data_IF_326949528184
#
_entry.id   IF_326949528184
#
_cell.length_a   1.000
_cell.length_b   1.000
_cell.length_c   1.000
_cell.angle_alpha   90.00
_cell.angle_beta   90.00
_cell.angle_gamma   90.00
#
_symmetry.space_group_name_H-M   'P 1'
#
loop_
_entity.id
_entity.type
_entity.pdbx_description
1 polymer ?
#
# COMPACT_ATOMS: atom_id res chain seq x y z
N UNK A 1 10.40 32.88 15.98
CA UNK A 1 10.96 31.91 14.95
C UNK A 1 9.81 31.91 13.94
N UNK A 2 10.36 32.39 13.10
CA UNK A 2 9.09 31.94 11.62
C UNK A 2 9.80 30.75 11.31
N UNK A 3 8.29 29.78 11.67
CA UNK A 3 8.49 28.89 10.80
C UNK A 3 7.91 29.09 9.89
N UNK A 4 8.96 28.98 8.23
CA UNK A 4 8.13 29.07 7.13
C UNK A 4 7.19 28.10 7.07
N UNK A 5 6.50 27.53 6.48
CA UNK A 5 6.21 26.53 5.99
C UNK A 5 6.37 26.15 4.81
N UNK A 6 7.08 25.02 4.23
CA UNK A 6 8.49 24.78 3.10
C UNK A 6 7.42 25.41 2.02
N UNK A 7 8.22 25.52 1.08
CA UNK A 7 8.01 25.80 0.10
C UNK A 7 7.08 24.93 -0.82
N UNK A 8 6.42 25.05 -1.39
CA UNK A 8 5.22 23.94 -1.89
C UNK A 8 5.97 22.93 -3.35
N UNK A 9 6.57 23.65 -3.72
CA UNK A 9 6.96 22.88 -4.86
C UNK A 9 8.83 22.15 -4.83
N UNK A 10 9.14 22.33 -3.55
CA UNK A 10 9.98 21.48 -2.29
C UNK A 10 9.61 20.41 -1.58
N UNK A 11 8.11 20.41 -1.15
CA UNK A 11 7.37 19.66 -0.89
C UNK A 11 6.36 18.74 -1.68
N UNK A 12 5.91 19.09 -2.95
CA UNK A 12 5.87 18.70 -4.38
C UNK A 12 6.90 17.28 -4.47
N UNK A 13 8.14 17.85 -4.70
CA UNK A 13 9.16 16.87 -5.35
C UNK A 13 9.45 15.93 -3.98
N UNK A 14 9.12 16.41 -3.19
CA UNK A 14 9.49 14.95 -1.96
C UNK A 14 8.52 14.29 -1.76
N UNK A 15 7.43 14.85 -1.98
CA UNK A 15 6.26 13.81 -2.39
C UNK A 15 6.72 12.46 -3.57
N UNK A 16 6.81 13.71 -4.23
CA UNK A 16 6.96 12.75 -6.25
C UNK A 16 7.43 11.74 -5.70
N UNK A 17 9.06 12.05 -5.12
CA UNK A 17 10.19 10.91 -4.74
C UNK A 17 9.78 9.60 -3.57
N UNK A 18 8.89 10.07 -2.50
CA UNK A 18 8.12 9.03 -1.72
C UNK A 18 7.34 8.38 -2.51
N UNK A 19 6.74 8.92 -3.40
CA UNK A 19 5.76 7.50 -4.24
C UNK A 19 6.22 6.87 -4.65
N UNK A 20 7.37 7.64 -5.40
CA UNK A 20 8.04 6.51 -6.55
C UNK A 20 8.80 5.04 -5.91
N UNK A 21 9.29 5.51 -4.64
CA UNK A 21 9.30 4.56 -3.40
C UNK A 21 8.67 3.63 -3.65
N UNK A 22 7.51 3.73 -2.59
CA UNK A 22 6.23 3.14 -2.25
C UNK A 22 5.80 2.60 -3.19
N UNK A 23 5.55 3.23 -4.46
CA UNK A 23 5.06 2.04 -5.93
C UNK A 23 5.58 1.20 -6.11
N UNK A 24 6.94 1.22 -6.39
CA UNK A 24 7.88 0.01 -6.18
C UNK A 24 7.61 -1.04 -5.39
N UNK A 25 7.47 -0.69 -3.70
CA UNK A 25 7.31 -1.62 -2.85
C UNK A 25 5.80 -2.37 -3.53
N UNK A 26 4.87 -1.32 -4.15
CA UNK A 26 3.39 -2.18 -4.55
C UNK A 26 3.75 -3.02 -5.29
N UNK A 27 4.87 -3.02 -6.37
CA UNK A 27 5.31 -3.72 -7.31
C UNK A 27 5.60 -4.79 -6.94
N UNK A 28 6.59 -5.25 -5.55
CA UNK A 28 6.92 -5.93 -5.56
C UNK A 28 6.35 -6.99 -4.49
N UNK A 29 5.01 -6.26 -3.73
CA UNK A 29 3.63 -6.97 -3.22
C UNK A 29 3.14 -7.62 -3.95
N UNK A 30 2.66 -7.18 -5.11
CA UNK A 30 2.27 -8.05 -6.38
C UNK A 30 2.91 -9.07 -7.04
N UNK A 31 4.75 -9.08 -7.15
CA UNK A 31 5.22 -9.59 -7.92
C UNK A 31 5.24 -11.04 -6.80
N UNK A 32 5.26 -11.07 -5.45
CA UNK A 32 5.26 -12.01 -4.28
C UNK A 32 4.19 -13.04 -4.20
N UNK A 33 2.61 -11.78 -4.34
CA UNK A 33 1.82 -12.35 -4.46
C UNK A 33 1.26 -13.62 -5.39
N UNK A 34 1.72 -12.64 -6.43
CA UNK A 34 1.30 -13.79 -7.88
C UNK A 34 2.66 -14.95 -8.13
N UNK A 35 4.40 -15.08 -7.71
CA UNK A 35 4.40 -16.43 -7.01
C UNK A 35 3.78 -17.19 -6.43
N UNK A 36 3.22 -16.91 -5.58
CA UNK A 36 2.51 -18.20 -4.47
C UNK A 36 1.10 -18.32 -5.28
N UNK A 37 0.21 -17.72 -6.13
CA UNK A 37 -0.78 -18.07 -6.80
C UNK A 37 -0.25 -18.96 -7.98
N UNK A 38 0.63 -18.95 -8.77
CA UNK A 38 0.90 -19.54 -9.67
C UNK A 38 1.41 -20.81 -8.51
N UNK A 39 2.08 -20.75 -7.90
CA UNK A 39 2.76 -22.43 -7.23
C UNK A 39 1.39 -23.18 -6.80
N UNK A 40 0.20 -22.31 -6.29
CA UNK A 40 -0.67 -23.06 -5.74
C UNK A 40 -1.51 -23.70 -6.87
N UNK A 41 -1.72 -22.94 -7.97
CA UNK A 41 -2.13 -23.56 -9.14
C UNK A 41 -1.43 -24.99 -9.43
N UNK A 42 -0.43 -25.46 -9.24
CA UNK A 42 0.09 -26.50 -9.49
C UNK A 42 1.29 -26.30 -10.28
N UNK A 43 1.52 -25.39 -10.65
CA UNK A 43 2.64 -24.82 -11.38
C UNK A 43 4.32 -24.98 -11.06
N UNK A 44 4.45 -24.86 -9.62
CA UNK A 44 5.38 -25.29 -9.93
C UNK A 44 5.45 -26.06 -8.30
N UNK A 45 4.70 -27.12 -7.70
CA UNK A 45 4.60 -28.05 -6.86
C UNK A 45 4.72 -27.30 -5.18
N UNK A 46 4.34 -27.84 -4.20
CA UNK A 46 4.17 -27.02 -2.91
C UNK A 46 5.22 -26.82 -1.89
N UNK A 47 6.61 -26.93 -2.43
CA UNK A 47 7.72 -26.88 -1.54
C UNK A 47 8.25 -25.65 -1.86
N UNK A 48 8.26 -25.29 -0.77
CA UNK A 48 8.66 -23.82 -0.23
C UNK A 48 7.32 -22.33 -0.26
N UNK A 49 6.35 -22.96 -0.45
CA UNK A 49 4.93 -21.94 0.11
C UNK A 49 5.03 -21.36 0.87
N UNK A 50 5.86 -21.91 2.14
CA UNK A 50 5.32 -21.39 3.32
C UNK A 50 6.20 -20.15 2.98
N UNK A 51 7.89 -20.49 3.05
CA UNK A 51 8.83 -19.80 3.31
C UNK A 51 8.82 -18.27 1.77
N UNK A 52 7.87 -18.47 0.92
CA UNK A 52 6.83 -17.74 -0.11
C UNK A 52 6.14 -16.50 0.56
N UNK A 53 5.33 -16.97 1.45
CA UNK A 53 3.96 -16.60 2.39
C UNK A 53 4.94 -15.76 3.69
N UNK A 54 5.77 -16.17 4.30
CA UNK A 54 6.88 -15.68 5.31
C UNK A 54 7.02 -14.13 4.36
N UNK A 55 8.10 -14.36 3.71
CA UNK A 55 8.35 -13.34 2.46
C UNK A 55 7.85 -12.38 1.75
N UNK A 56 6.25 -12.59 1.58
CA UNK A 56 5.32 -11.97 1.22
C UNK A 56 4.39 -11.01 2.53
N UNK A 57 4.56 -11.62 3.75
CA UNK A 57 3.96 -11.26 4.97
C UNK A 57 4.61 -10.00 5.28
N UNK A 58 5.59 -10.11 5.10
CA UNK A 58 7.10 -9.31 5.75
C UNK A 58 6.70 -7.94 4.44
N UNK A 59 6.64 -8.08 3.33
CA UNK A 59 6.81 -6.90 2.25
C UNK A 59 5.45 -6.19 2.55
N UNK A 60 4.30 -7.01 2.84
CA UNK A 60 2.67 -6.52 2.99
C UNK A 60 3.21 -5.83 4.55
N UNK A 61 3.89 -6.02 5.67
CA UNK A 61 3.50 -5.32 6.53
C UNK A 61 4.68 -4.08 6.26
N UNK A 62 5.80 -4.19 6.05
CA UNK A 62 6.44 -2.85 5.21
C UNK A 62 5.45 -2.06 4.66
N UNK A 63 4.94 -2.42 3.32
CA UNK A 63 4.26 -2.03 2.57
C UNK A 63 2.93 -1.05 3.23
N UNK A 64 2.57 -1.50 4.28
CA UNK A 64 1.25 -0.75 4.83
C UNK A 64 0.89 -0.07 5.93
N UNK A 65 2.91 -0.22 6.76
CA UNK A 65 3.30 0.84 7.59
C UNK A 65 3.81 2.02 6.57
N UNK A 66 4.54 1.93 6.02
CA UNK A 66 5.23 2.90 4.67
C UNK A 66 4.02 3.97 4.51
N UNK A 67 3.12 3.16 3.94
CA UNK A 67 1.39 4.00 3.68
C UNK A 67 0.98 4.58 4.99
N UNK A 68 0.75 3.97 5.92
CA UNK A 68 0.10 4.85 7.25
C UNK A 68 0.77 5.75 7.78
N UNK A 69 2.44 5.92 8.05
CA UNK A 69 2.96 6.39 9.09
C UNK A 69 3.92 7.54 7.96
N UNK A 70 3.85 7.25 6.80
CA UNK A 70 4.84 8.47 5.63
C UNK A 70 3.81 8.80 4.70
N UNK A 71 3.37 8.38 3.50
CA UNK A 71 2.68 8.49 2.69
C UNK A 71 1.61 9.00 2.87
N UNK A 72 0.53 8.32 3.50
CA UNK A 72 -0.66 9.23 3.52
C UNK A 72 -0.66 10.25 4.68
N UNK A 73 0.81 11.08 5.01
CA UNK A 73 0.75 11.91 6.24
C UNK A 73 1.31 13.11 5.40
N UNK A 74 2.20 12.87 4.06
CA UNK A 74 3.19 13.33 3.10
C UNK A 74 1.52 14.05 2.03
N UNK A 75 0.88 12.95 1.91
CA UNK A 75 -0.32 13.36 0.72
C UNK A 75 -1.24 14.40 1.25
N UNK A 76 -1.72 14.36 2.44
CA UNK A 76 -2.63 15.33 3.49
C UNK A 76 -1.97 16.77 3.56
N UNK A 77 -0.65 16.55 3.73
CA UNK A 77 0.30 17.59 4.01
C UNK A 77 0.83 18.64 3.00
N UNK A 78 0.53 18.12 1.95
CA UNK A 78 0.85 18.54 0.68
C UNK A 78 -0.42 19.36 0.05
N UNK A 79 -1.84 18.19 0.66
CA UNK A 79 -2.94 19.23 -0.20
C UNK A 79 -3.12 19.92 0.86
N UNK A 80 -3.01 20.22 1.72
CA UNK A 80 -3.27 21.62 2.97
C UNK A 80 -1.93 22.83 2.31
N UNK A 81 -0.88 22.35 2.04
CA UNK A 81 0.06 23.61 1.48
C UNK A 81 -0.59 24.10 0.30
N UNK A 82 -1.09 23.22 -0.94
CA UNK A 82 -1.86 24.24 -1.80
C UNK A 82 -3.25 24.11 -1.72
N UNK A 83 -4.13 23.86 -0.44
CA UNK A 83 -5.27 25.23 0.30
C UNK A 83 -6.61 24.37 -0.66
N UNK A 84 -6.60 23.61 -1.05
CA UNK A 84 -7.60 22.24 -2.15
C UNK A 84 -8.53 22.43 -1.36
N UNK A 85 -8.70 22.51 0.28
CA UNK A 85 -9.79 21.32 0.63
C UNK A 85 -10.12 20.00 0.38
N UNK A 86 -8.65 19.33 0.32
CA UNK A 86 -9.69 18.22 0.28
C UNK A 86 -9.27 16.93 0.57
N UNK A 87 -9.84 17.41 2.14
CA UNK A 87 -10.11 17.14 3.34
C UNK A 87 -11.06 15.73 3.41
N UNK A 88 -11.70 15.93 2.40
CA UNK A 88 -13.30 15.35 2.41
C UNK A 88 -13.17 13.81 1.28
N UNK A 89 -12.22 13.84 1.07
CA UNK A 89 -11.88 12.94 0.09
C UNK A 89 -11.12 11.65 0.75
N UNK A 90 -10.11 12.48 1.45
CA UNK A 90 -9.01 11.51 3.00
C UNK A 90 -10.28 10.97 3.50
N UNK A 91 -10.87 11.87 4.03
CA UNK A 91 -12.06 11.04 5.52
C UNK A 91 -12.53 10.42 4.38
N UNK A 92 -13.10 10.31 3.64
CA UNK A 92 -14.19 9.00 2.80
C UNK A 92 -12.96 7.71 2.81
N UNK A 93 -12.04 7.74 2.00
CA UNK A 93 -10.89 7.16 1.52
C UNK A 93 -10.33 5.96 2.77
N UNK A 94 -9.30 6.72 3.77
CA UNK A 94 -9.12 6.22 4.87
C UNK A 94 -9.62 4.91 5.12
N UNK A 95 -10.60 5.04 5.86
CA UNK A 95 -11.28 4.30 6.78
C UNK A 95 -11.41 2.83 5.80
N UNK A 96 -11.64 2.87 4.40
CA UNK A 96 -11.62 1.80 3.73
C UNK A 96 -10.28 1.21 3.30
N UNK A 97 -9.33 2.10 3.42
CA UNK A 97 -7.46 1.41 3.78
C UNK A 97 -7.73 0.60 4.97
N UNK A 98 -8.08 1.39 6.01
CA UNK A 98 -7.87 0.44 7.07
C UNK A 98 -8.66 -1.01 7.37
N UNK A 99 -9.97 -0.52 6.59
CA UNK A 99 -10.99 -1.94 6.34
C UNK A 99 -9.55 -3.25 5.67
N UNK A 100 -9.09 -2.94 4.64
CA UNK A 100 -8.05 -3.54 3.72
C UNK A 100 -6.42 -3.63 4.50
N UNK A 101 -6.30 -2.99 5.51
CA UNK A 101 -5.74 -2.65 6.67
C UNK A 101 -5.56 -4.23 7.56
N UNK A 102 -7.10 -4.38 7.86
CA UNK A 102 -7.19 -5.27 8.87
C UNK A 102 -6.81 -6.65 8.27
N UNK A 103 -7.42 -6.93 6.85
CA UNK A 103 -7.44 -8.13 6.23
C UNK A 103 -5.79 -8.57 6.10
N UNK A 104 -5.15 -7.46 5.85
CA UNK A 104 -3.86 -8.09 5.52
C UNK A 104 -2.75 -8.42 6.92
N UNK A 105 -3.13 -7.78 7.52
CA UNK A 105 -3.00 -7.99 9.62
C UNK A 105 -3.23 -9.51 9.31
N UNK A 106 -4.31 -10.17 9.28
CA UNK A 106 -4.96 -11.33 9.75
C UNK A 106 -4.50 -12.02 8.93
N UNK A 107 -3.89 -11.84 7.59
CA UNK A 107 -3.40 -12.59 6.28
C UNK A 107 -1.69 -12.88 7.03
N UNK A 108 -1.32 -11.91 8.07
CA UNK A 108 0.39 -12.03 8.77
C UNK A 108 0.03 -12.62 9.68
N UNK A 109 -0.59 -12.73 10.13
CA UNK A 109 -0.74 -13.57 12.13
C UNK A 109 -0.91 -15.15 11.85
N UNK A 110 -1.65 -15.35 10.21
CA UNK A 110 -1.98 -17.14 10.26
C UNK A 110 -0.57 -17.18 9.31
N UNK A 111 0.18 -16.36 8.56
CA UNK A 111 1.20 -17.08 7.45
C UNK A 111 2.97 -16.43 7.68
N UNK A 112 2.89 -15.20 8.35
CA UNK A 112 3.78 -14.89 8.66
C UNK A 112 5.21 -16.07 9.16
N UNK A 113 4.68 -16.71 9.92
CA UNK A 113 5.71 -17.38 10.78
C UNK A 113 5.21 -19.13 10.49
N UNK A 114 4.20 -19.20 9.92
CA UNK A 114 3.77 -20.56 9.41
C UNK A 114 4.86 -21.47 8.79
N UNK A 115 5.07 -22.96 9.39
CA UNK A 115 5.93 -23.24 8.96
C UNK A 115 5.42 -24.79 7.68
N UNK A 116 3.90 -24.67 7.21
CA UNK A 116 3.56 -25.61 6.53
C UNK A 116 2.16 -24.73 5.92
N UNK A 117 1.81 -26.05 5.03
CA UNK A 117 0.93 -25.51 4.00
C UNK A 117 -0.54 -25.74 4.38
N UNK A 118 -1.08 -24.46 4.62
CA UNK A 118 -2.72 -24.20 5.42
C UNK A 118 -3.45 -25.51 4.17
N UNK A 119 -4.70 -25.97 4.91
CA UNK A 119 -5.47 -26.45 3.77
C UNK A 119 -6.32 -25.23 3.56
N UNK A 120 -6.51 -23.99 3.94
CA UNK A 120 -7.39 -22.46 3.59
C UNK A 120 -6.45 -21.45 2.78
N UNK A 121 -5.09 -21.59 2.44
CA UNK A 121 -4.32 -20.97 1.80
C UNK A 121 -4.89 -20.31 0.52
N UNK A 122 -5.38 -21.14 -0.40
CA UNK A 122 -5.98 -20.73 -1.88
C UNK A 122 -7.34 -19.98 -1.58
N UNK A 123 -7.96 -20.30 -0.30
CA UNK A 123 -8.72 -19.46 -0.53
C UNK A 123 -8.67 -17.84 0.45
N UNK A 124 -7.57 -18.08 1.50
CA UNK A 124 -7.23 -17.23 2.17
C UNK A 124 -6.39 -15.79 1.13
N UNK A 125 -5.79 -16.76 -0.10
CA UNK A 125 -4.48 -15.65 -0.53
C UNK A 125 -5.84 -14.59 -1.30
N UNK A 126 -6.98 -15.99 -2.47
CA UNK A 126 -7.67 -14.80 -2.98
C UNK A 126 -8.15 -13.65 -1.90
N UNK A 127 -8.93 -13.70 -1.01
CA UNK A 127 -9.63 -12.96 -0.35
C UNK A 127 -8.25 -11.44 0.17
N UNK A 128 -6.65 -12.34 0.08
CA UNK A 128 -6.09 -11.34 0.51
C UNK A 128 -5.69 -10.16 -1.19
N UNK A 129 -6.01 -11.22 -2.31
CA UNK A 129 -6.13 -10.33 -3.57
C UNK A 129 -6.84 -9.64 -3.77
N UNK A 130 -8.42 -9.37 -3.47
CA UNK A 130 -9.11 -8.85 -3.24
C UNK A 130 -9.32 -7.59 -2.32
N UNK A 131 -8.18 -7.98 -1.27
CA UNK A 131 -7.94 -7.23 -0.39
C UNK A 131 -7.11 -5.87 -1.17
N UNK A 132 -6.12 -6.70 -1.90
CA UNK A 132 -5.06 -5.55 -2.20
C UNK A 132 -5.67 -4.88 -3.77
N UNK A 133 -6.40 -5.27 -4.67
CA UNK A 133 -7.01 -4.29 -5.48
C UNK A 133 -7.99 -3.28 -4.85
N UNK A 134 -8.57 -3.74 -4.04
CA UNK A 134 -9.37 -2.49 -3.85
C UNK A 134 -8.54 -1.56 -2.86
N UNK A 135 -7.34 -2.02 -2.08
CA UNK A 135 -6.48 -1.09 -1.45
C UNK A 135 -5.89 -0.33 -2.72
N UNK A 136 -5.38 -0.90 -3.56
CA UNK A 136 -4.36 0.30 -4.77
C UNK A 136 -5.60 0.92 -5.00
N UNK A 137 -6.78 0.68 -5.71
CA UNK A 137 -7.59 1.73 -6.21
C UNK A 137 -7.95 2.65 -5.30
N UNK A 138 -8.31 2.42 -3.99
CA UNK A 138 -8.43 3.37 -2.85
C UNK A 138 -7.23 4.44 -2.84
N UNK A 139 -6.02 3.93 -3.15
CA UNK A 139 -4.59 4.38 -3.05
C UNK A 139 -4.08 5.35 -4.29
N UNK A 140 -4.52 4.39 -5.31
CA UNK A 140 -4.56 5.54 -6.89
C UNK A 140 -5.63 6.84 -6.07
N UNK A 141 -6.80 6.68 -5.80
CA UNK A 141 -7.52 7.80 -5.38
C UNK A 141 -7.10 9.25 -5.01
N UNK A 142 -6.39 8.51 -3.68
CA UNK A 142 -5.52 9.68 -3.16
C UNK A 142 -4.42 10.19 -3.74
N UNK A 143 -3.91 9.39 -4.34
CA UNK A 143 -2.32 10.03 -5.12
C UNK A 143 -3.60 11.02 -6.22
N UNK A 144 -4.15 10.53 -7.15
CA UNK A 144 -4.73 11.08 -8.15
C UNK A 144 -5.59 12.88 -7.40
N UNK A 145 -6.02 12.58 -6.27
CA UNK A 145 -6.79 13.82 -5.63
C UNK A 145 -6.15 14.92 -4.68
N UNK A 146 -5.07 14.22 -4.50
CA UNK A 146 -4.23 14.68 -3.28
C UNK A 146 -2.55 15.15 -3.76
N UNK A 147 -2.29 14.83 -5.37
CA UNK A 147 -1.41 14.80 -5.51
C UNK A 147 -0.57 15.24 -7.10
N UNK A 148 -1.73 14.38 -7.91
CA UNK A 148 -1.36 14.62 -9.59
C UNK A 148 -2.63 16.14 -9.61
N UNK A 149 -3.55 16.23 -9.02
CA UNK A 149 -4.26 17.45 -8.94
C UNK A 149 -3.36 18.91 -9.23
N UNK A 150 -2.20 18.69 -8.42
CA UNK A 150 -1.26 20.38 -8.03
C UNK A 150 -0.25 19.85 -9.17
N UNK A 151 -0.38 18.96 -10.17
CA UNK A 151 1.12 18.40 -11.14
C UNK A 151 0.68 19.81 -11.96
N UNK A 152 -0.05 20.69 -12.21
CA UNK A 152 -0.29 21.56 -13.30
C UNK A 152 -0.22 22.68 -12.58
N UNK A 153 0.02 23.30 -11.18
CA UNK A 153 0.58 24.31 -9.99
C UNK A 153 1.76 24.25 -10.01
N UNK A 154 2.26 23.23 -9.87
CA UNK A 154 3.99 22.94 -9.70
C UNK A 154 4.44 22.78 -10.87
N UNK A 155 4.12 23.29 -12.35
CA UNK A 155 5.03 23.36 -13.05
C UNK A 155 4.23 25.00 -14.30
#
# INVERSE_FOLDING_TARGET
MPNASPDPQVQFAAVEELLTRWLKERREVLGKYTEIAVAIDGVLGPDGVATRQAALCQILVDYVSVGHFEVFHELLAEAESFGDGTSSLAQNVMPAIADTTEVIMAYDEKYGESVGTEKKLKRDLSALGEALEARFALEDQLIAGLHNSHRRQAG
#
